data_IF_046806904609
#
_entry.id   IF_046806904609
#
_cell.length_a   1.000
_cell.length_b   1.000
_cell.length_c   1.000
_cell.angle_alpha   90.00
_cell.angle_beta   90.00
_cell.angle_gamma   90.00
#
_symmetry.space_group_name_H-M   'P 1'
#
loop_
_entity.id
_entity.type
_entity.pdbx_description
1 polymer ?
#
# COMPACT_ATOMS: atom_id res chain seq x y z
N UNK A 1 -10.62 -18.74 6.07
CA UNK A 1 -11.36 -17.88 5.82
C UNK A 1 -10.90 -17.79 4.03
N UNK A 2 -11.78 -17.59 3.21
CA UNK A 2 -11.67 -16.94 1.53
C UNK A 2 -12.81 -15.99 1.09
N UNK A 3 -11.66 -14.68 1.03
CA UNK A 3 -12.35 -13.35 0.85
C UNK A 3 -12.49 -13.13 -0.67
N UNK A 4 -13.81 -13.35 -0.97
CA UNK A 4 -13.89 -13.24 -2.90
C UNK A 4 -13.04 -11.86 -3.25
N UNK A 5 -12.61 -11.98 -4.67
CA UNK A 5 -12.27 -10.56 -4.80
C UNK A 5 -13.41 -9.84 -5.37
N UNK A 6 -13.85 -8.39 -6.05
CA UNK A 6 -14.40 -7.77 -6.80
C UNK A 6 -14.47 -7.90 -7.97
N UNK A 7 -14.82 -7.73 -9.08
CA UNK A 7 -14.74 -7.78 -10.40
C UNK A 7 -13.41 -6.34 -10.69
N UNK A 8 -13.48 -5.45 -10.10
CA UNK A 8 -13.12 -3.94 -9.65
C UNK A 8 -11.66 -4.21 -9.49
N UNK A 9 -11.60 -5.30 -8.66
CA UNK A 9 -10.15 -5.72 -8.39
C UNK A 9 -9.98 -5.13 -6.73
N UNK A 10 -10.70 -4.56 -6.56
CA UNK A 10 -10.57 -3.28 -5.34
C UNK A 10 -11.55 -4.13 -4.14
N UNK A 11 -10.86 -4.36 -3.25
CA UNK A 11 -11.61 -4.95 -1.95
C UNK A 11 -12.09 -6.78 -2.16
N UNK A 12 -13.32 -6.79 -2.28
CA UNK A 12 -13.84 -8.23 -1.88
C UNK A 12 -15.58 -8.02 -1.69
N UNK A 13 -16.43 -8.82 -1.83
CA UNK A 13 -17.23 -8.66 -2.37
C UNK A 13 -18.17 -9.07 -1.12
N UNK A 14 -18.82 -7.94 -0.64
CA UNK A 14 -19.51 -7.87 0.83
C UNK A 14 -20.67 -8.98 0.93
N UNK A 15 -20.72 -9.50 2.25
CA UNK A 15 -21.79 -10.32 2.66
C UNK A 15 -21.98 -9.81 4.15
N UNK A 16 -23.41 -10.17 4.35
CA UNK A 16 -23.83 -10.08 5.75
C UNK A 16 -23.14 -10.65 6.77
N UNK A 17 -22.52 -10.23 7.76
CA UNK A 17 -21.84 -10.42 8.75
C UNK A 17 -20.01 -11.26 8.34
N UNK A 18 -19.82 -10.73 7.32
CA UNK A 18 -18.44 -11.31 7.30
C UNK A 18 -17.37 -10.66 7.83
N UNK A 19 -17.79 -9.17 7.73
CA UNK A 19 -16.87 -8.00 8.29
C UNK A 19 -16.72 -8.41 9.95
N UNK A 20 -18.15 -8.47 10.57
CA UNK A 20 -17.81 -8.77 11.85
C UNK A 20 -17.04 -10.06 12.29
N UNK A 21 -17.51 -11.72 11.55
CA UNK A 21 -17.06 -12.39 11.50
C UNK A 21 -15.14 -12.51 11.54
N UNK A 22 -14.52 -11.56 10.03
CA UNK A 22 -12.91 -11.33 9.73
C UNK A 22 -12.40 -10.76 11.25
N UNK A 23 -13.20 -9.88 12.21
CA UNK A 23 -12.72 -9.02 13.44
C UNK A 23 -12.68 -9.76 14.42
N UNK A 24 -13.86 -10.67 14.38
CA UNK A 24 -13.81 -11.32 15.70
C UNK A 24 -12.95 -12.67 15.80
N UNK A 25 -12.51 -13.31 14.32
CA UNK A 25 -11.44 -14.30 14.75
C UNK A 25 -10.26 -13.72 13.80
N UNK A 26 -9.54 -12.31 14.23
CA UNK A 26 -8.32 -11.74 14.06
C UNK A 26 -7.67 -11.37 12.24
N UNK A 27 -8.91 -11.73 11.08
CA UNK A 27 -8.15 -11.62 9.98
C UNK A 27 -7.74 -13.09 9.40
N UNK A 28 -7.79 -13.93 9.65
CA UNK A 28 -7.28 -15.50 9.06
C UNK A 28 -7.81 -15.56 7.52
N UNK A 29 -7.53 -14.54 6.83
CA UNK A 29 -8.11 -14.38 5.61
C UNK A 29 -7.12 -14.61 4.50
N UNK A 30 -7.56 -15.40 3.44
CA UNK A 30 -6.77 -15.44 1.79
C UNK A 30 -7.71 -15.44 0.83
N UNK A 31 -7.60 -14.36 -0.21
CA UNK A 31 -7.92 -13.69 -1.13
C UNK A 31 -8.59 -15.23 -2.14
N UNK A 32 -9.71 -14.98 -2.18
CA UNK A 32 -10.32 -15.47 -3.65
C UNK A 32 -10.41 -14.90 -5.16
N UNK A 33 -10.07 -14.99 -5.88
CA UNK A 33 -10.16 -14.92 -7.39
C UNK A 33 -11.03 -15.92 -7.96
N UNK A 34 -12.22 -15.24 -8.35
CA UNK A 34 -13.24 -15.90 -8.94
C UNK A 34 -13.07 -15.84 -10.58
N UNK A 35 -13.09 -16.90 -11.33
CA UNK A 35 -13.10 -16.48 -12.88
C UNK A 35 -14.00 -16.38 -13.35
N UNK A 36 -15.52 -16.39 -12.62
CA UNK A 36 -17.03 -15.69 -12.68
C UNK A 36 -16.23 -14.20 -13.37
N UNK A 37 -15.79 -13.72 -12.88
CA UNK A 37 -15.38 -11.97 -13.01
C UNK A 37 -14.58 -12.10 -14.40
N UNK A 38 -14.05 -12.77 -14.95
CA UNK A 38 -13.80 -12.55 -16.20
C UNK A 38 -14.54 -13.37 -17.13
N UNK A 39 -15.90 -14.03 -17.28
CA UNK A 39 -16.57 -13.82 -18.24
C UNK A 39 -16.71 -13.24 -19.54
N UNK A 40 -17.22 -12.16 -19.07
CA UNK A 40 -16.66 -11.11 -20.59
C UNK A 40 -15.10 -11.67 -21.23
N UNK A 41 -14.28 -12.02 -20.58
CA UNK A 41 -12.94 -12.19 -21.63
C UNK A 41 -12.95 -13.41 -22.75
N UNK A 42 -12.74 -13.57 -24.08
CA UNK A 42 -13.00 -14.39 -24.82
C UNK A 42 -11.77 -15.11 -24.92
N UNK A 43 -10.89 -14.55 -25.08
CA UNK A 43 -9.42 -15.57 -25.21
C UNK A 43 -8.89 -16.41 -23.60
N UNK A 44 -8.77 -17.58 -24.03
CA UNK A 44 -8.31 -18.65 -22.87
C UNK A 44 -7.17 -18.11 -22.68
N UNK A 45 -6.31 -17.93 -23.43
CA UNK A 45 -4.81 -16.91 -22.95
C UNK A 45 -4.75 -16.08 -21.98
N UNK A 46 -5.95 -15.23 -22.74
CA UNK A 46 -5.68 -13.84 -21.80
C UNK A 46 -6.43 -14.10 -19.81
N UNK A 47 -7.49 -15.17 -20.20
CA UNK A 47 -7.95 -15.81 -18.87
C UNK A 47 -6.78 -16.12 -17.90
N UNK A 48 -5.59 -17.20 -18.53
CA UNK A 48 -4.21 -17.82 -18.07
C UNK A 48 -3.59 -16.64 -17.61
N UNK A 49 -3.16 -15.62 -18.35
CA UNK A 49 -2.34 -14.40 -17.82
C UNK A 49 -3.04 -13.77 -16.86
N UNK A 50 -4.45 -13.67 -16.77
CA UNK A 50 -5.15 -12.75 -15.35
C UNK A 50 -4.76 -13.67 -14.15
N UNK A 51 -4.91 -15.53 -14.39
CA UNK A 51 -5.28 -15.90 -13.30
C UNK A 51 -3.33 -16.34 -12.69
N UNK A 52 -2.64 -16.02 -13.40
CA UNK A 52 -1.14 -15.79 -13.42
C UNK A 52 -0.82 -14.38 -12.98
N UNK A 53 -1.14 -13.10 -13.15
CA UNK A 53 -1.24 -12.30 -12.68
C UNK A 53 -1.86 -11.90 -11.05
N UNK A 54 -3.17 -12.54 -11.16
CA UNK A 54 -3.66 -12.58 -10.01
C UNK A 54 -3.15 -12.86 -8.72
N UNK A 55 -2.21 -14.05 -8.85
CA UNK A 55 -1.55 -15.06 -7.78
C UNK A 55 -0.07 -13.97 -8.00
N UNK A 56 0.65 -13.42 -8.68
CA UNK A 56 1.94 -13.29 -8.83
C UNK A 56 1.48 -11.39 -8.09
N UNK A 57 0.88 -10.88 -8.84
CA UNK A 57 0.58 -9.59 -8.48
C UNK A 57 -0.36 -8.85 -7.21
N UNK A 58 -1.15 -9.56 -6.87
CA UNK A 58 -2.26 -9.49 -5.88
C UNK A 58 -2.51 -10.46 -4.94
N UNK A 59 -1.56 -11.12 -4.64
CA UNK A 59 -1.48 -12.01 -3.64
C UNK A 59 -2.94 -13.04 -3.51
N UNK A 60 -3.31 -13.39 -4.91
CA UNK A 60 -4.12 -14.26 -4.92
C UNK A 60 -3.81 -16.08 -4.19
N UNK A 61 -4.16 -16.57 -3.28
CA UNK A 61 -4.05 -17.59 -2.93
C UNK A 61 -4.78 -18.49 -3.45
N UNK A 62 -6.51 -18.70 -3.29
CA UNK A 62 -7.14 -19.58 -4.04
C UNK A 62 -8.07 -18.92 -5.19
N UNK A 63 -8.14 -19.58 -6.18
CA UNK A 63 -8.68 -20.01 -7.23
C UNK A 63 -9.56 -20.39 -8.11
N UNK A 64 -10.66 -19.74 -7.49
CA UNK A 64 -12.53 -20.35 -8.24
C UNK A 64 -12.24 -20.57 -9.32
N UNK A 65 -12.30 -21.13 -10.20
CA UNK A 65 -12.09 -21.45 -11.29
C UNK A 65 -13.52 -22.18 -11.84
N UNK A 66 -14.63 -21.39 -13.04
CA UNK A 66 -15.92 -21.79 -13.67
C UNK A 66 -15.45 -21.92 -14.81
N UNK A 67 -15.62 -23.22 -15.41
CA UNK A 67 -15.51 -23.92 -16.81
C UNK A 67 -15.74 -22.79 -17.98
N UNK A 68 -15.29 -22.62 -18.65
CA UNK A 68 -15.40 -21.92 -19.80
C UNK A 68 -16.21 -22.03 -20.59
N UNK A 69 -17.38 -20.50 -21.37
CA UNK A 69 -18.58 -20.42 -21.54
C UNK A 69 -18.18 -20.02 -22.97
N UNK A 70 -17.33 -20.06 -23.68
CA UNK A 70 -17.50 -19.86 -24.94
C UNK A 70 -18.35 -20.38 -26.00
N UNK A 71 -19.54 -19.03 -26.66
CA UNK A 71 -20.87 -19.83 -27.54
C UNK A 71 -19.80 -20.15 -28.69
N UNK A 72 -18.74 -20.16 -29.25
CA UNK A 72 -18.07 -20.61 -30.17
C UNK A 72 -17.61 -21.76 -30.26
N UNK A 73 -17.71 -22.26 -29.20
CA UNK A 73 -17.28 -23.79 -29.50
C UNK A 73 -18.32 -24.61 -28.13
N UNK A 74 -18.50 -25.91 -28.53
CA UNK A 74 -19.39 -27.22 -27.54
C UNK A 74 -18.56 -26.87 -26.53
N UNK A 75 -19.33 -27.72 -25.10
CA UNK A 75 -19.20 -27.69 -23.86
C UNK A 75 -17.84 -28.35 -23.63
N UNK A 76 -17.66 -30.07 -24.57
CA UNK A 76 -16.19 -30.56 -24.19
C UNK A 76 -15.53 -29.63 -24.38
N UNK A 77 -15.19 -29.01 -25.34
CA UNK A 77 -13.64 -28.33 -25.92
C UNK A 77 -14.11 -27.22 -24.93
N UNK A 78 -14.81 -26.43 -24.06
CA UNK A 78 -14.53 -25.33 -23.11
C UNK A 78 -14.31 -26.02 -22.07
N UNK A 79 -14.61 -27.61 -21.36
CA UNK A 79 -14.12 -28.17 -20.61
C UNK A 79 -12.46 -28.56 -21.00
N UNK A 80 -11.63 -29.06 -22.20
CA UNK A 80 -10.53 -29.16 -22.01
C UNK A 80 -9.59 -28.01 -21.87
N UNK A 81 -10.29 -27.06 -22.85
CA UNK A 81 -9.75 -25.96 -22.80
C UNK A 81 -9.20 -25.31 -21.62
N UNK A 82 -10.13 -25.13 -20.38
CA UNK A 82 -10.51 -24.97 -19.39
C UNK A 82 -9.36 -25.70 -18.54
N UNK A 83 -9.56 -27.31 -18.44
CA UNK A 83 -8.70 -28.24 -18.10
C UNK A 83 -7.04 -27.81 -18.39
N UNK A 84 -6.46 -27.91 -19.78
CA UNK A 84 -5.59 -27.17 -20.45
C UNK A 84 -5.11 -25.92 -19.17
N UNK A 85 -5.55 -24.80 -19.35
CA UNK A 85 -5.45 -23.86 -19.08
C UNK A 85 -4.83 -23.71 -17.29
N UNK A 86 -5.93 -24.52 -16.77
CA UNK A 86 -5.55 -24.80 -15.35
C UNK A 86 -3.97 -25.83 -15.22
N UNK A 87 -3.84 -26.72 -16.22
CA UNK A 87 -2.46 -27.37 -16.13
C UNK A 87 -1.04 -26.57 -16.53
N UNK A 88 -1.60 -25.22 -17.37
CA UNK A 88 -0.48 -24.84 -17.93
C UNK A 88 -0.37 -23.67 -16.55
N UNK A 89 -1.07 -22.98 -15.49
CA UNK A 89 -1.28 -22.71 -14.65
C UNK A 89 -0.30 -23.13 -13.33
N UNK A 90 -0.31 -24.28 -13.26
CA UNK A 90 0.00 -25.19 -12.10
C UNK A 90 1.68 -25.66 -12.71
N UNK A 91 2.14 -25.69 -13.38
CA UNK A 91 3.23 -25.98 -14.22
C UNK A 91 4.01 -24.39 -13.83
N UNK A 92 2.88 -23.24 -14.65
CA UNK A 92 3.79 -21.74 -14.26
C UNK A 92 4.02 -21.88 -13.00
N UNK A 93 3.12 -21.88 -12.20
CA UNK A 93 3.31 -21.45 -10.41
C UNK A 93 4.61 -22.69 -9.91
N UNK A 94 4.50 -23.81 -10.16
CA UNK A 94 5.56 -24.36 -9.74
C UNK A 94 6.44 -24.17 -10.33
N UNK A 95 7.24 -23.35 -11.58
CA UNK A 95 8.12 -23.26 -12.41
C UNK A 95 8.54 -21.77 -11.59
N UNK A 96 7.88 -20.98 -11.34
CA UNK A 96 7.98 -19.91 -9.92
C UNK A 96 8.23 -19.97 -8.65
N UNK A 97 8.37 -21.07 -8.21
CA UNK A 97 8.55 -21.92 -6.87
C UNK A 97 7.44 -21.47 -5.96
N UNK A 98 6.30 -21.04 -6.64
CA UNK A 98 4.80 -21.84 -5.72
C UNK A 98 4.68 -23.54 -5.21
N UNK A 99 4.25 -23.31 -4.00
CA UNK A 99 3.87 -24.73 -3.67
C UNK A 99 2.59 -24.99 -3.38
N UNK A 100 2.12 -25.91 -4.53
CA UNK A 100 0.44 -25.89 -5.11
C UNK A 100 -0.06 -27.03 -4.41
N UNK A 101 0.76 -28.06 -3.91
CA UNK A 101 0.02 -29.01 -2.97
C UNK A 101 0.51 -28.65 -0.91
N UNK A 102 1.04 -27.76 -0.54
CA UNK A 102 1.20 -26.88 0.27
C UNK A 102 0.00 -26.49 0.80
N UNK A 103 -0.55 -26.63 1.86
CA UNK A 103 -1.87 -25.89 2.61
C UNK A 103 -1.72 -24.47 2.64
N UNK A 104 -2.86 -23.77 2.62
CA UNK A 104 -3.09 -22.72 2.46
C UNK A 104 -1.87 -22.31 4.11
N UNK A 105 -0.92 -21.16 3.86
CA UNK A 105 -0.56 -20.73 4.82
C UNK A 105 -1.41 -19.81 6.09
N UNK A 106 -1.09 -20.33 7.34
CA UNK A 106 -1.63 -19.59 8.30
C UNK A 106 -1.42 -18.06 8.62
N UNK A 107 -1.62 -17.14 8.13
CA UNK A 107 -1.10 -15.57 8.30
C UNK A 107 -1.50 -14.78 9.66
N UNK A 108 -0.25 -14.39 9.99
CA UNK A 108 -0.16 -13.80 11.39
C UNK A 108 -1.33 -12.32 11.23
N UNK A 109 -2.34 -12.39 11.86
CA UNK A 109 -3.29 -11.67 12.47
C UNK A 109 -2.51 -10.39 13.11
N UNK A 110 -1.52 -10.11 13.19
CA UNK A 110 -0.17 -9.51 13.91
C UNK A 110 -0.62 -8.14 13.13
N UNK A 111 -1.57 -7.27 14.32
CA UNK A 111 -1.35 -5.36 13.70
C UNK A 111 -0.16 -5.35 14.11
N UNK A 112 0.15 -4.02 14.09
CA UNK A 112 0.94 -2.95 14.28
C UNK A 112 0.42 -2.50 15.68
N UNK A 113 1.23 -2.77 16.89
CA UNK A 113 0.54 -1.83 18.16
C UNK A 113 0.82 -0.72 18.26
N UNK A 114 0.13 -0.24 19.42
CA UNK A 114 0.49 1.60 19.93
C UNK A 114 1.38 1.72 19.86
N UNK A 115 2.93 0.55 20.14
CA UNK A 115 3.93 0.89 20.59
C UNK A 115 4.89 1.94 18.81
N UNK A 116 4.27 0.88 18.42
CA UNK A 116 4.78 1.24 16.53
C UNK A 116 3.83 2.46 16.01
N UNK A 117 2.70 2.52 16.20
CA UNK A 117 1.79 3.82 15.89
C UNK A 117 2.42 5.39 16.86
N UNK A 118 2.95 4.74 17.97
CA UNK A 118 3.83 6.46 18.60
C UNK A 118 5.24 6.38 17.65
N UNK A 119 5.70 5.63 17.69
CA UNK A 119 7.47 5.72 17.34
C UNK A 119 7.42 6.39 15.33
N UNK A 120 6.01 6.10 14.99
CA UNK A 120 5.95 6.46 13.41
C UNK A 120 5.17 7.96 13.98
N UNK A 121 4.26 8.30 15.05
CA UNK A 121 3.92 9.34 14.86
C UNK A 121 4.93 10.74 15.20
N UNK A 122 6.01 9.94 15.91
CA UNK A 122 6.95 10.71 16.49
C UNK A 122 8.01 11.05 15.56
N UNK A 123 8.05 10.13 14.79
CA UNK A 123 9.15 10.34 13.31
C UNK A 123 8.11 11.71 12.52
N UNK A 124 6.90 11.72 12.23
CA UNK A 124 6.40 12.35 11.77
C UNK A 124 6.35 13.50 12.57
N UNK A 125 6.27 13.62 13.40
CA UNK A 125 6.48 15.05 14.28
C UNK A 125 7.53 15.26 14.07
N UNK A 126 8.79 14.87 14.59
CA UNK A 126 10.30 15.52 14.10
C UNK A 126 10.40 16.20 12.69
N UNK A 127 9.94 14.95 11.39
CA UNK A 127 9.83 15.36 10.21
C UNK A 127 8.80 16.69 9.83
N UNK A 128 8.15 16.86 10.59
CA UNK A 128 7.11 17.73 10.36
C UNK A 128 7.96 19.41 10.79
N UNK A 129 8.61 18.88 12.07
CA UNK A 129 9.03 20.13 12.81
C UNK A 129 10.31 20.64 11.78
N UNK A 130 11.13 19.83 11.26
CA UNK A 130 12.53 20.34 10.51
C UNK A 130 11.84 20.66 9.32
N UNK A 131 10.70 20.50 8.32
CA UNK A 131 9.67 21.03 7.48
C UNK A 131 9.73 22.26 8.09
N UNK A 132 9.12 22.80 9.20
CA UNK A 132 8.29 24.08 9.69
C UNK A 132 9.74 24.65 9.65
N UNK A 133 11.11 24.05 10.38
CA UNK A 133 11.82 25.15 10.53
C UNK A 133 12.77 25.71 9.66
N UNK A 134 12.78 24.86 8.39
CA UNK A 134 13.41 25.13 7.06
C UNK A 134 12.76 26.12 6.04
N UNK A 135 11.13 25.78 6.65
CA UNK A 135 10.26 26.94 5.54
C UNK A 135 10.17 28.44 6.67
N UNK A 136 9.92 28.39 8.04
CA UNK A 136 9.31 29.76 8.09
C UNK A 136 10.75 30.40 9.11
N UNK A 137 11.57 29.82 9.71
CA UNK A 137 12.54 29.87 11.10
C UNK A 137 12.07 30.52 11.79
N UNK A 138 11.21 29.63 12.55
CA UNK A 138 10.27 30.43 14.16
C UNK A 138 11.25 30.06 15.25
N UNK A 139 11.17 30.79 15.93
CA UNK A 139 12.02 31.19 17.13
C UNK A 139 12.35 30.07 17.88
N UNK A 140 13.03 30.05 18.56
CA UNK A 140 13.46 28.40 19.46
C UNK A 140 12.05 28.14 20.78
N UNK A 141 11.72 29.05 21.31
CA UNK A 141 10.56 28.76 22.10
C UNK A 141 9.08 28.61 21.59
N UNK A 142 9.12 28.93 19.97
CA UNK A 142 7.91 28.45 19.47
C UNK A 142 8.15 26.65 18.96
N UNK A 143 9.01 26.74 18.60
CA UNK A 143 9.57 25.05 18.34
C UNK A 143 9.67 24.10 19.44
N UNK A 144 10.33 24.68 20.36
CA UNK A 144 10.00 23.86 21.83
C UNK A 144 8.61 23.82 22.00
N UNK A 145 7.69 24.93 21.85
CA UNK A 145 6.61 24.79 22.50
C UNK A 145 5.74 23.62 21.75
N UNK A 146 5.80 23.91 20.40
CA UNK A 146 5.30 23.01 19.07
C UNK A 146 5.54 21.30 19.34
N UNK A 147 7.34 21.11 19.39
CA UNK A 147 7.57 19.69 19.97
C UNK A 147 6.38 19.38 21.09
N UNK A 148 6.54 19.98 22.22
CA UNK A 148 6.30 19.42 23.91
C UNK A 148 4.70 19.35 23.48
N UNK A 149 4.13 19.91 22.75
CA UNK A 149 2.40 19.98 22.71
C UNK A 149 2.29 18.90 21.39
N UNK A 150 2.85 18.56 20.48
CA UNK A 150 3.23 17.09 19.39
C UNK A 150 3.33 16.02 20.23
N UNK A 151 4.19 15.83 21.01
CA UNK A 151 4.73 14.69 21.62
C UNK A 151 3.55 14.64 22.49
N UNK A 152 3.22 15.48 23.34
CA UNK A 152 1.83 15.15 24.07
C UNK A 152 0.60 14.62 23.33
N UNK A 153 0.37 14.96 21.86
CA UNK A 153 -0.58 14.73 21.38
C UNK A 153 -0.08 13.51 20.66
N UNK A 154 1.03 12.57 20.63
CA UNK A 154 1.87 11.39 19.86
C UNK A 154 0.95 10.61 20.62
N UNK A 155 1.58 11.03 22.19
CA UNK A 155 0.92 9.97 23.29
C UNK A 155 -0.25 10.18 23.45
N UNK A 156 -1.32 10.78 23.51
CA UNK A 156 -2.41 10.66 23.65
C UNK A 156 -3.29 9.95 22.44
N UNK A 157 -3.21 9.89 21.13
CA UNK A 157 -3.37 9.20 19.79
C UNK A 157 -3.33 8.13 20.38
N UNK A 158 -1.80 7.49 20.68
CA UNK A 158 -1.16 6.06 20.31
C UNK A 158 -1.30 4.91 21.38
N UNK A 159 -1.82 5.88 23.05
CA UNK A 159 -1.84 5.40 23.93
C UNK A 159 -3.06 5.34 24.83
N UNK A 160 -4.03 6.61 24.93
CA UNK A 160 -5.29 7.10 25.30
C UNK A 160 -5.85 6.59 24.40
N UNK A 161 -6.17 7.00 23.23
CA UNK A 161 -7.10 6.41 21.88
C UNK A 161 -6.55 5.25 21.35
N UNK A 162 -7.64 4.57 21.70
CA UNK A 162 -7.27 2.83 21.15
C UNK A 162 -8.16 2.63 19.68
N UNK A 163 -7.75 3.35 18.88
CA UNK A 163 -7.80 4.09 17.57
C UNK A 163 -7.20 3.22 16.28
N UNK A 164 -7.11 3.48 15.32
CA UNK A 164 -6.11 3.27 14.39
C UNK A 164 -5.81 4.05 13.54
N UNK A 165 -4.79 4.31 13.52
CA UNK A 165 -4.20 6.26 12.82
C UNK A 165 -3.18 6.03 12.33
N UNK A 166 -3.36 4.81 11.25
CA UNK A 166 -2.49 3.98 10.26
C UNK A 166 -2.80 4.87 8.87
N UNK A 167 -4.07 4.92 8.28
CA UNK A 167 -4.49 6.10 7.33
C UNK A 167 -3.55 7.06 7.26
N UNK A 168 -4.06 7.71 8.57
CA UNK A 168 -3.76 9.06 8.92
C UNK A 168 -2.00 9.47 8.95
N UNK A 169 -1.20 8.45 9.78
CA UNK A 169 -0.13 8.47 9.48
C UNK A 169 0.73 8.48 8.33
N UNK A 170 0.08 7.12 7.02
CA UNK A 170 0.55 7.22 5.92
C UNK A 170 -0.07 8.53 5.09
N UNK A 171 -1.08 8.94 4.90
CA UNK A 171 -1.26 10.48 4.45
C UNK A 171 -0.57 11.65 4.69
N UNK A 172 0.30 11.69 6.08
CA UNK A 172 1.16 12.58 6.53
C UNK A 172 2.22 12.49 6.46
N UNK A 173 2.64 11.03 6.11
CA UNK A 173 3.95 10.99 5.64
C UNK A 173 3.77 11.10 3.60
N UNK A 174 2.81 10.42 3.48
CA UNK A 174 2.72 11.27 1.67
C UNK A 174 3.09 11.91 1.56
N UNK A 175 2.44 13.50 2.21
CA UNK A 175 2.77 14.90 2.02
C UNK A 175 3.71 15.32 2.31
N UNK A 176 3.88 14.98 3.93
CA UNK A 176 5.10 16.05 4.65
C UNK A 176 6.69 15.57 3.56
N UNK A 177 6.78 14.14 3.11
CA UNK A 177 8.54 13.92 2.58
C UNK A 177 8.27 14.73 1.16
N UNK A 178 7.26 14.31 0.02
CA UNK A 178 7.96 14.86 -1.25
C UNK A 178 7.46 16.78 -0.73
N UNK A 179 7.18 17.26 0.25
CA UNK A 179 6.99 18.37 0.41
C UNK A 179 8.25 19.20 0.85
N UNK A 180 8.69 18.24 1.51
CA UNK A 180 9.88 18.49 2.46
C UNK A 180 11.25 18.21 1.78
N UNK A 181 11.32 17.32 0.66
CA UNK A 181 12.38 16.65 -0.47
C UNK A 181 12.38 18.06 -1.32
N UNK A 182 11.15 18.52 -1.71
CA UNK A 182 11.61 19.10 -2.90
C UNK A 182 12.06 21.49 -2.14
N UNK A 183 11.40 21.33 -0.79
CA UNK A 183 11.95 22.01 -0.30
C UNK A 183 13.81 22.46 -0.03
N UNK A 184 13.96 20.95 0.65
CA UNK A 184 15.35 20.79 0.47
C UNK A 184 16.21 21.06 -0.57
N UNK A 185 15.66 20.50 -1.58
CA UNK A 185 15.99 20.53 -3.29
C UNK A 185 15.89 22.14 -3.98
N UNK A 186 14.93 22.91 -3.36
CA UNK A 186 14.94 24.42 -4.07
C UNK A 186 16.09 25.01 -2.93
N UNK A 187 15.98 25.24 -1.92
CA UNK A 187 17.39 25.64 -0.87
C UNK A 187 18.74 25.34 -1.35
N UNK A 188 19.07 23.71 -1.18
CA UNK A 188 20.12 23.44 -2.20
C UNK A 188 20.69 23.97 -3.49
N UNK A 189 19.61 24.34 -4.15
CA UNK A 189 19.75 25.16 -5.21
C UNK A 189 20.26 26.35 -5.79
N UNK A 190 19.36 27.23 -4.98
CA UNK A 190 19.65 28.09 -4.27
C UNK A 190 20.94 28.93 -3.82
N UNK A 191 21.41 27.95 -2.63
CA UNK A 191 22.83 28.23 -2.05
C UNK A 191 24.26 27.62 -3.17
N UNK A 192 23.91 26.72 -3.62
CA UNK A 192 24.82 25.92 -4.55
C UNK A 192 24.77 26.55 -5.92
N UNK A 193 24.31 27.85 -6.61
CA UNK A 193 24.42 27.93 -8.63
C UNK A 193 25.75 27.75 -8.94
N UNK A 194 26.67 27.84 -8.19
CA UNK A 194 28.32 27.80 -8.68
C UNK A 194 28.41 26.65 -9.00
N UNK A 195 27.85 25.34 -8.44
CA UNK A 195 28.88 24.01 -8.83
C UNK A 195 28.59 23.60 -9.77
N UNK A 196 29.84 23.11 -10.32
CA UNK A 196 29.39 22.27 -11.56
C UNK A 196 28.24 21.35 -11.90
N UNK A 197 27.24 21.35 -13.06
CA UNK A 197 26.28 20.83 -13.67
C UNK A 197 25.96 19.13 -12.56
N UNK A 198 27.02 18.81 -13.03
CA UNK A 198 26.56 16.79 -12.78
C UNK A 198 26.98 17.01 -11.13
N UNK A 199 27.50 17.60 -10.35
CA UNK A 199 27.74 17.80 -9.01
C UNK A 199 26.00 17.94 -8.38
N UNK A 200 25.61 19.17 -8.94
CA UNK A 200 24.49 19.29 -8.89
C UNK A 200 23.15 18.38 -8.99
N UNK A 201 23.02 17.83 -10.11
CA UNK A 201 22.23 16.57 -10.96
C UNK A 201 22.37 15.90 -9.62
N UNK A 202 23.74 15.26 -9.34
CA UNK A 202 23.84 13.86 -8.37
C UNK A 202 23.43 14.13 -7.00
N UNK A 203 23.63 15.24 -6.55
CA UNK A 203 23.08 15.84 -5.24
C UNK A 203 21.35 16.07 -5.13
N UNK A 204 21.50 16.66 -6.25
CA UNK A 204 19.80 16.91 -6.07
C UNK A 204 18.80 15.52 -6.41
N UNK A 205 19.28 14.36 -7.31
CA UNK A 205 18.74 13.14 -7.05
C UNK A 205 19.20 12.79 -5.61
N UNK A 206 19.82 12.51 -4.81
CA UNK A 206 20.10 12.21 -3.88
C UNK A 206 19.10 12.68 -3.05
N UNK A 207 18.84 14.18 -3.11
CA UNK A 207 18.10 14.42 -1.69
C UNK A 207 16.73 14.76 -2.18
N UNK A 208 16.56 14.00 -3.32
CA UNK A 208 14.52 13.87 -3.93
C UNK A 208 14.59 12.46 -3.35
N UNK A 209 15.66 11.26 -3.97
CA UNK A 209 15.70 9.89 -3.34
C UNK A 209 15.18 9.89 -2.35
N UNK A 210 16.41 9.89 -1.31
CA UNK A 210 16.84 10.01 -0.23
C UNK A 210 15.78 10.34 0.77
N UNK A 211 15.21 11.32 0.47
CA UNK A 211 14.13 12.37 1.21
C UNK A 211 12.33 11.10 1.30
N UNK A 212 12.25 11.03 -0.08
CA UNK A 212 10.79 10.36 -0.57
C UNK A 212 11.34 8.97 -0.01
N UNK A 213 12.26 8.38 -0.38
CA UNK A 213 12.78 6.94 0.31
C UNK A 213 12.22 6.60 1.92
N UNK A 214 12.39 7.31 2.57
CA UNK A 214 11.88 7.98 4.11
C UNK A 214 10.69 7.65 4.29
N UNK A 215 9.78 9.07 3.05
CA UNK A 215 8.30 8.83 3.25
C UNK A 215 7.73 7.47 2.64
N UNK A 216 8.60 6.85 1.97
CA UNK A 216 7.91 5.28 1.05
C UNK A 216 7.97 4.51 2.39
N UNK A 217 9.09 4.33 3.35
CA UNK A 217 9.10 3.65 4.18
C UNK A 217 8.10 3.39 5.33
N UNK A 218 7.81 4.67 5.32
CA UNK A 218 7.05 5.87 7.00
C UNK A 218 5.51 4.96 6.28
N UNK A 219 5.25 5.43 4.66
CA UNK A 219 3.80 5.18 4.61
C UNK A 219 3.74 3.16 4.44
N UNK A 220 5.22 2.92 3.88
CA UNK A 220 4.70 1.46 4.00
C UNK A 220 4.70 0.81 5.33
N UNK A 221 5.23 0.99 6.07
CA UNK A 221 5.47 0.53 7.55
C UNK A 221 4.42 0.84 8.63
N UNK A 222 3.29 2.36 8.09
CA UNK A 222 1.79 2.73 8.65
C UNK A 222 0.87 1.86 8.25
N UNK A 223 1.14 1.37 7.07
CA UNK A 223 -0.25 0.30 6.26
C UNK A 223 0.21 -1.02 6.13
N UNK A 224 1.32 -1.87 6.93
CA UNK A 224 2.08 -2.84 7.52
C UNK A 224 0.93 -3.73 7.90
N UNK A 225 -0.32 -4.09 7.76
CA UNK A 225 -1.28 -4.77 8.77
C UNK A 225 -2.08 -5.15 7.81
N UNK A 226 -2.33 -6.23 7.62
CA UNK A 226 -2.99 -7.66 7.37
C UNK A 226 -4.31 -6.98 6.47
N UNK A 227 -5.20 -6.28 6.90
CA UNK A 227 -6.05 -5.61 6.76
C UNK A 227 -5.86 -4.75 5.09
N UNK A 228 -4.66 -3.84 5.05
CA UNK A 228 -4.35 -3.45 3.99
C UNK A 228 -3.39 -4.25 2.95
N UNK A 229 -2.98 -5.21 3.53
CA UNK A 229 -2.03 -6.39 2.57
C UNK A 229 -2.81 -7.36 1.60
N UNK A 230 -3.89 -8.00 2.47
CA UNK A 230 -5.11 -8.68 2.18
C UNK A 230 -5.97 -7.20 1.30
N UNK A 231 -6.24 -6.44 1.39
CA UNK A 231 -7.07 -5.22 0.28
C UNK A 231 -8.31 -5.19 0.91
N UNK A 232 -8.66 -5.77 2.28
CA UNK A 232 -9.71 -5.53 3.15
C UNK A 232 -10.01 -4.26 3.05
N UNK A 233 -9.20 -3.39 3.44
CA UNK A 233 -9.29 -1.80 3.88
C UNK A 233 -8.37 -1.20 2.72
N UNK A 234 -8.43 -0.16 2.21
CA UNK A 234 -7.88 0.36 0.98
C UNK A 234 -7.92 2.17 1.78
N UNK A 235 -6.45 2.43 1.13
CA UNK A 235 -5.78 3.98 1.43
C UNK A 235 -7.24 4.47 0.43
N UNK A 236 -8.04 5.35 0.95
CA UNK A 236 -8.47 6.44 0.21
C UNK A 236 -7.77 7.55 0.32
N UNK A 237 -6.37 8.04 0.93
CA UNK A 237 -5.89 9.41 0.50
C UNK A 237 -4.72 10.00 -0.53
N UNK A 238 -5.00 8.96 -1.20
CA UNK A 238 -4.66 8.74 -2.60
C UNK A 238 -4.57 10.43 -3.35
N UNK A 239 -6.04 10.71 -3.09
CA UNK A 239 -6.05 12.20 -4.04
C UNK A 239 -5.52 13.61 -3.34
N UNK A 240 -5.56 13.34 -2.15
CA UNK A 240 -4.80 14.27 -1.21
C UNK A 240 -3.72 14.34 -0.91
N UNK A 241 -3.00 13.07 -0.90
CA UNK A 241 -1.42 12.31 -1.04
C UNK A 241 -0.77 13.04 -2.18
N UNK A 242 -1.42 12.89 -3.42
CA UNK A 242 -0.92 13.83 -4.95
C UNK A 242 -0.97 15.22 -5.12
N UNK A 243 -2.36 15.50 -4.48
CA UNK A 243 -2.10 17.31 -4.55
C UNK A 243 -1.72 18.36 -3.43
N UNK A 244 -1.73 17.72 -2.39
CA UNK A 244 -0.91 18.65 -1.09
C UNK A 244 0.52 18.83 -1.19
N UNK A 245 1.48 18.13 -1.54
CA UNK A 245 3.09 18.48 -2.03
C UNK A 245 3.05 19.91 -3.09
N UNK A 246 1.87 19.61 -4.19
CA UNK A 246 1.96 20.38 -5.08
C UNK A 246 1.74 21.91 -4.33
N UNK A 247 0.74 21.93 -3.45
CA UNK A 247 -0.05 22.83 -3.06
C UNK A 247 1.42 23.58 -2.36
N UNK A 248 1.99 22.88 -1.39
CA UNK A 248 2.85 23.05 -0.63
C UNK A 248 4.38 23.53 -1.40
N UNK A 249 4.47 22.93 -2.83
CA UNK A 249 5.93 23.38 -3.63
C UNK A 249 5.72 25.29 -3.85
N UNK A 250 4.11 25.27 -4.07
CA UNK A 250 3.84 26.87 -4.11
C UNK A 250 4.62 27.80 -2.66
N UNK A 251 4.56 27.13 -1.80
CA UNK A 251 5.15 28.16 -0.57
C UNK A 251 6.87 27.89 -0.42
N UNK A 252 7.28 26.85 -0.68
CA UNK A 252 8.49 26.39 -0.48
C UNK A 252 9.08 27.62 -1.45
#
# INVERSE_FOLDING_TARGET
>A
MGIIETASQLQYIKQKGLDEVMESTGYPINRVYSSTNDEYVTSSQERYYRWVRGTIDRGIRILYVVPFKDQKVNYAENMNNTLAMIKNYHNTMQDKGYDVKAGLPDLSARMPGSAHGLMVSLSLLLGGMLYLIYLLKPNRRVVTGLLAAGAIICLGLNLGLHADWSKVYALAAAILYPSFSSLLLLLYLKQNRGKPFLVQLLTSLAIILGINAIGMYTVVTSLADIRYIMNVDVFSGVKVAFLAPLLLFVVN
#
